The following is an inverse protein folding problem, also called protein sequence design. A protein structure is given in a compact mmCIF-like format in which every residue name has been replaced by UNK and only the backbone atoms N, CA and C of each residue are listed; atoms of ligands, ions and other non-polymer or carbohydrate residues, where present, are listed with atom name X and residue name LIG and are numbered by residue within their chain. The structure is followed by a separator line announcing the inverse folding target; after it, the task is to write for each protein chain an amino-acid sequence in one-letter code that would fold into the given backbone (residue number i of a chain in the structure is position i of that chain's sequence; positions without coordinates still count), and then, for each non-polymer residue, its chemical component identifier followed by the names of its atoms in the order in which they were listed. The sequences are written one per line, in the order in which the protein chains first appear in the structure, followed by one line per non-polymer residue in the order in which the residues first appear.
data_IF_713991588432
#
_entry.id   IF_713991588432
#
_cell.length_a   1.000
_cell.length_b   1.000
_cell.length_c   1.000
_cell.angle_alpha   90.00
_cell.angle_beta   90.00
_cell.angle_gamma   90.00
#
_symmetry.space_group_name_H-M   'P 1'
#
loop_
_entity.id
_entity.type
_entity.pdbx_description
1 polymer ?
#
# COMPACT_ATOMS: atom_id res chain seq x y z
N UNK A 1 17.83 -37.19 5.32
CA UNK A 1 17.28 -35.30 5.72
C UNK A 1 18.29 -34.93 6.73
N UNK A 2 18.51 -35.85 7.64
CA UNK A 2 19.44 -34.86 8.91
C UNK A 2 20.69 -34.10 8.55
N UNK A 3 21.29 -34.57 7.26
CA UNK A 3 22.07 -33.11 6.99
C UNK A 3 21.96 -32.05 6.18
N UNK A 4 20.79 -31.89 5.99
CA UNK A 4 20.92 -30.71 5.14
C UNK A 4 20.11 -30.15 6.01
N UNK A 5 19.37 -30.30 7.48
CA UNK A 5 18.88 -29.43 8.45
C UNK A 5 20.10 -29.16 8.76
N UNK A 6 20.98 -29.64 9.56
CA UNK A 6 22.28 -28.96 10.20
C UNK A 6 23.05 -28.18 8.88
N UNK A 7 23.09 -28.02 7.81
CA UNK A 7 23.76 -27.77 6.54
C UNK A 7 23.05 -26.19 6.79
N UNK A 8 21.61 -26.19 6.78
CA UNK A 8 20.99 -24.90 6.90
C UNK A 8 20.82 -23.70 8.04
N UNK A 9 20.85 -24.49 9.22
CA UNK A 9 21.41 -23.59 10.76
C UNK A 9 22.88 -23.20 10.62
N UNK A 10 23.53 -23.95 9.84
CA UNK A 10 24.72 -23.63 9.62
C UNK A 10 25.41 -22.41 8.63
N UNK A 11 24.38 -22.12 7.34
CA UNK A 11 24.62 -21.69 6.62
C UNK A 11 23.82 -19.93 7.37
N UNK A 12 22.71 -19.97 8.38
CA UNK A 12 22.49 -19.04 9.15
C UNK A 12 22.84 -18.61 10.33
N UNK A 13 24.04 -19.13 10.73
CA UNK A 13 24.52 -19.12 11.82
C UNK A 13 24.30 -19.23 13.04
N UNK A 14 22.85 -20.56 13.15
CA UNK A 14 22.42 -20.74 14.38
C UNK A 14 22.34 -21.65 14.75
N UNK A 15 22.68 -22.13 16.13
CA UNK A 15 22.82 -23.03 16.88
C UNK A 15 21.54 -23.94 16.96
N UNK A 16 21.71 -25.26 16.28
CA UNK A 16 20.85 -26.49 16.30
C UNK A 16 19.97 -26.58 17.52
N UNK A 17 20.58 -26.44 18.95
CA UNK A 17 20.12 -26.53 20.22
C UNK A 17 19.53 -25.42 20.74
N UNK A 18 19.25 -24.36 20.03
CA UNK A 18 18.31 -23.26 20.10
C UNK A 18 16.86 -23.55 20.37
N UNK A 19 16.39 -23.51 21.54
CA UNK A 19 14.88 -23.39 21.38
C UNK A 19 14.33 -22.32 20.76
N UNK A 20 14.86 -21.60 20.52
CA UNK A 20 14.33 -20.39 19.45
C UNK A 20 14.94 -20.51 17.66
N UNK A 21 16.15 -21.68 17.82
CA UNK A 21 16.81 -21.71 16.34
C UNK A 21 15.56 -21.96 15.31
N UNK A 22 14.58 -22.12 15.37
CA UNK A 22 13.68 -22.35 14.00
C UNK A 22 12.89 -20.84 13.84
N UNK A 23 12.41 -19.92 15.10
CA UNK A 23 12.21 -18.58 15.11
C UNK A 23 13.17 -17.61 14.24
N UNK A 24 15.08 -18.17 14.75
CA UNK A 24 15.56 -17.39 14.04
C UNK A 24 15.89 -17.81 12.50
N UNK A 25 15.61 -18.86 12.23
CA UNK A 25 15.66 -19.41 10.93
C UNK A 25 14.97 -18.20 9.66
N UNK A 26 14.19 -17.64 10.08
CA UNK A 26 12.87 -17.09 9.63
C UNK A 26 13.26 -15.52 9.87
N UNK A 27 14.09 -14.91 10.63
CA UNK A 27 14.21 -13.47 10.66
C UNK A 27 15.06 -13.05 9.36
N UNK A 28 15.20 -11.69 8.62
CA UNK A 28 15.75 -11.26 8.15
C UNK A 28 17.10 -10.94 8.50
N UNK A 29 18.58 -11.19 7.93
CA UNK A 29 19.57 -11.30 8.89
C UNK A 29 20.11 -10.20 8.59
N UNK A 30 19.60 -8.96 8.16
CA UNK A 30 20.26 -7.82 7.29
C UNK A 30 19.90 -6.94 8.58
N UNK A 31 20.75 -6.07 9.21
CA UNK A 31 20.76 -5.02 9.62
C UNK A 31 20.51 -3.59 8.40
N UNK A 32 19.26 -2.65 8.72
CA UNK A 32 19.21 -1.86 8.09
C UNK A 32 20.17 -0.67 7.99
N UNK A 33 21.16 -0.15 6.97
CA UNK A 33 22.10 0.53 6.83
C UNK A 33 21.60 2.00 7.57
N UNK A 34 22.45 2.70 8.48
CA UNK A 34 22.46 4.09 9.40
C UNK A 34 21.61 4.74 7.93
N UNK A 35 20.78 5.81 8.31
CA UNK A 35 19.44 6.25 7.34
C UNK A 35 18.40 5.33 6.27
N UNK A 36 18.42 4.23 6.26
CA UNK A 36 17.58 3.51 5.54
C UNK A 36 16.14 3.74 6.36
N UNK A 37 16.38 3.35 7.62
CA UNK A 37 14.84 4.28 8.50
C UNK A 37 14.83 5.68 8.57
N UNK A 38 14.04 6.45 7.61
CA UNK A 38 13.56 7.68 7.90
C UNK A 38 12.25 7.29 9.09
N UNK A 39 12.97 8.36 10.47
CA UNK A 39 11.81 8.72 11.20
C UNK A 39 11.05 9.53 10.60
N UNK A 40 10.20 9.75 9.58
CA UNK A 40 8.92 10.08 8.80
C UNK A 40 7.75 9.19 9.83
N UNK A 41 7.44 9.80 11.16
CA UNK A 41 6.53 10.21 11.99
C UNK A 41 6.18 11.01 10.59
N UNK A 42 5.13 10.45 9.49
CA UNK A 42 4.53 11.75 8.52
C UNK A 42 3.80 12.89 9.66
N UNK A 43 3.00 14.22 8.80
CA UNK A 43 2.87 14.67 9.88
C UNK A 43 1.36 14.50 10.16
N UNK A 44 1.53 14.55 11.31
CA UNK A 44 0.06 13.94 12.39
C UNK A 44 -1.06 13.82 11.45
N UNK A 45 -2.30 13.95 11.65
CA UNK A 45 -3.83 13.78 11.02
C UNK A 45 -4.12 15.23 11.61
N UNK A 46 -3.73 15.76 11.98
CA UNK A 46 -3.96 17.22 12.65
C UNK A 46 -3.22 18.41 11.90
N UNK A 47 -1.77 18.34 11.46
CA UNK A 47 -0.85 19.23 10.59
C UNK A 47 -1.64 18.49 9.36
N UNK A 48 -1.63 17.33 9.17
CA UNK A 48 -2.44 17.25 7.19
C UNK A 48 -3.64 17.89 7.00
N UNK A 49 -4.78 17.88 8.00
CA UNK A 49 -5.89 18.63 7.76
C UNK A 49 -5.36 20.53 7.73
N UNK A 50 -4.57 20.72 8.45
CA UNK A 50 -3.90 22.54 8.91
C UNK A 50 -3.72 22.59 7.47
N UNK A 51 -3.13 21.66 6.95
CA UNK A 51 -2.36 21.79 5.87
C UNK A 51 -3.16 22.30 4.19
N UNK A 52 -4.44 21.17 4.74
CA UNK A 52 -5.06 20.88 3.40
C UNK A 52 -6.17 22.22 3.36
N UNK A 53 -6.70 22.58 5.10
CA UNK A 53 -7.44 24.06 5.20
C UNK A 53 -6.99 25.04 4.49
N UNK A 54 -5.04 25.28 5.00
CA UNK A 54 -4.32 26.34 4.36
C UNK A 54 -4.57 26.46 2.89
N UNK A 55 -4.55 25.44 2.19
CA UNK A 55 -4.16 25.11 0.67
C UNK A 55 -5.73 25.76 -0.08
N UNK A 56 -7.03 25.49 0.77
CA UNK A 56 -7.77 25.39 0.25
C UNK A 56 -8.54 26.80 -0.44
N UNK A 57 -8.05 26.94 -1.92
CA UNK A 57 -8.38 28.23 -2.53
C UNK A 57 -9.73 28.63 -1.95
N UNK A 58 -9.94 29.81 -1.81
CA UNK A 58 -11.38 30.86 -1.08
C UNK A 58 -12.21 30.85 -2.25
N UNK A 59 -13.10 29.67 -2.44
CA UNK A 59 -14.31 29.94 -3.33
C UNK A 59 -15.31 31.30 -3.05
N UNK A 60 -15.01 32.28 -3.94
CA UNK A 60 -15.38 33.42 -3.88
C UNK A 60 -17.14 32.57 -4.53
N UNK A 61 -17.83 32.87 -3.40
CA UNK A 61 -19.13 32.74 -2.97
C UNK A 61 -19.59 34.07 -4.26
N UNK A 62 -19.55 33.69 -5.41
CA UNK A 62 -21.03 34.38 -6.68
C UNK A 62 -22.06 33.68 -6.50
N UNK A 63 -22.89 34.89 -6.18
CA UNK A 63 -24.09 34.45 -5.65
C UNK A 63 -25.48 34.03 -6.24
N UNK A 64 -26.11 32.81 -5.81
CA UNK A 64 -27.50 32.89 -6.52
C UNK A 64 -27.05 32.48 -7.86
N UNK A 65 -27.27 31.02 -7.88
CA UNK A 65 -28.00 30.32 -8.70
C UNK A 65 -28.91 28.98 -8.54
N UNK A 66 -29.86 28.71 -7.84
CA UNK A 66 -30.94 28.03 -8.09
C UNK A 66 -30.74 26.49 -7.79
N UNK A 67 -31.26 25.56 -6.67
CA UNK A 67 -31.07 24.38 -6.55
C UNK A 67 -32.38 24.27 -7.93
N UNK A 68 -32.29 23.00 -8.87
CA UNK A 68 -33.04 22.17 -9.27
C UNK A 68 -32.79 20.73 -9.05
N UNK A 69 -33.47 20.27 -8.55
CA UNK A 69 -33.51 18.74 -8.28
C UNK A 69 -34.99 18.35 -9.56
N UNK A 70 -34.71 17.56 -10.38
CA UNK A 70 -35.71 17.21 -11.23
C UNK A 70 -35.49 15.75 -11.65
N UNK A 71 -35.90 14.68 -11.47
CA UNK A 71 -35.42 13.31 -12.18
C UNK A 71 -36.42 13.48 -13.45
N UNK A 72 -35.76 12.84 -14.47
CA UNK A 72 -36.49 11.99 -15.68
C UNK A 72 -35.62 10.70 -15.77
N UNK A 73 -36.28 9.72 -16.07
CA UNK A 73 -35.92 8.24 -16.33
C UNK A 73 -35.46 8.48 -17.72
N UNK A 74 -34.52 7.35 -17.63
CA UNK A 74 -34.47 5.92 -19.28
C UNK A 74 -34.41 6.30 -20.37
N UNK A 75 -32.94 6.42 -21.14
CA UNK A 75 -33.08 5.79 -22.24
C UNK A 75 -31.39 5.69 -22.90
N UNK A 76 -30.80 4.81 -22.98
CA UNK A 76 -29.42 4.93 -23.74
C UNK A 76 -28.71 3.23 -22.92
N UNK A 77 -28.72 2.17 -22.78
CA UNK A 77 -27.16 1.27 -22.40
C UNK A 77 -26.22 2.24 -23.33
N UNK A 78 -25.36 2.33 -22.77
CA UNK A 78 -23.44 2.68 -23.41
C UNK A 78 -23.81 1.05 -23.72
N UNK A 79 -23.32 1.34 -25.45
CA UNK A 79 -22.87 0.18 -25.94
C UNK A 79 -21.95 -0.76 -25.00
N UNK A 80 -21.56 -1.76 -24.79
CA UNK A 80 -20.80 -2.88 -24.38
C UNK A 80 -19.97 -3.39 -25.59
N UNK A 81 -18.74 -2.08 -25.30
CA UNK A 81 -17.39 -2.79 -26.33
C UNK A 81 -16.74 -3.90 -25.48
N UNK A 82 -16.91 -4.89 -26.57
CA UNK A 82 -16.22 -6.25 -25.49
C UNK A 82 -14.60 -5.79 -25.64
N UNK A 83 -14.26 -5.59 -24.32
CA UNK A 83 -12.49 -5.53 -24.17
C UNK A 83 -12.07 -7.10 -24.41
N UNK A 84 -11.69 -7.63 -25.39
CA UNK A 84 -10.46 -8.67 -25.76
C UNK A 84 -9.69 -8.62 -24.54
N UNK A 85 -9.44 -9.29 -23.58
CA UNK A 85 -8.79 -9.42 -22.38
C UNK A 85 -8.06 -10.38 -22.57
N UNK A 86 -7.10 -10.58 -24.39
CA UNK A 86 -5.82 -11.41 -24.36
C UNK A 86 -4.83 -10.83 -22.99
N UNK A 87 -4.77 -12.02 -21.77
CA UNK A 87 -3.40 -11.80 -20.87
C UNK A 87 -2.27 -11.61 -21.90
N UNK A 88 -1.67 -11.05 -21.36
CA UNK A 88 0.00 -11.11 -22.31
C UNK A 88 0.90 -12.24 -21.88
N UNK A 89 0.08 -13.32 -21.17
CA UNK A 89 1.07 -14.32 -21.47
C UNK A 89 0.91 -15.95 -22.08
N UNK A 90 -0.27 -15.39 -22.64
CA UNK A 90 -0.68 -16.32 -24.35
C UNK A 90 -0.08 -15.75 -25.42
N UNK A 91 1.26 -16.28 -25.36
CA UNK A 91 2.29 -16.90 -26.80
C UNK A 91 3.25 -17.83 -26.20
#
# INVERSE_FOLDING_TARGET
MKAQKRDAFRRAGIDPKDPAAAAKMHLPLGTLPLGATTSTAGPTPEERLARERRSRPQCRTHGSAQSVSSGSSASAPPSIRDVNHVAPWEN
#
